data_IF_403930324548
#
_entry.id   IF_403930324548
#
_cell.length_a   1.000
_cell.length_b   1.000
_cell.length_c   1.000
_cell.angle_alpha   90.00
_cell.angle_beta   90.00
_cell.angle_gamma   90.00
#
_symmetry.space_group_name_H-M   'P 1'
#
loop_
_entity.id
_entity.type
_entity.pdbx_description
1 polymer ?
#
# COMPACT_ATOMS: atom_id res chain seq x y z
N UNK A 1 -12.17 2.95 5.67
CA UNK A 1 -12.33 4.26 5.42
C UNK A 1 -12.07 5.08 4.15
N UNK A 2 -10.64 4.63 3.35
CA UNK A 2 -10.73 5.29 2.49
C UNK A 2 -11.71 5.02 1.34
N UNK A 3 -12.01 3.82 1.12
CA UNK A 3 -12.75 3.66 -0.09
C UNK A 3 -13.97 4.29 0.11
N UNK A 4 -14.37 3.83 1.62
CA UNK A 4 -16.02 4.46 1.84
C UNK A 4 -16.04 5.82 1.61
N UNK A 5 -15.15 6.75 2.43
CA UNK A 5 -15.17 8.14 2.23
C UNK A 5 -15.35 8.86 0.75
N UNK A 6 -14.29 8.12 -0.22
CA UNK A 6 -13.92 8.22 -1.52
C UNK A 6 -15.93 8.18 -2.25
N UNK A 7 -16.71 6.82 -2.05
CA UNK A 7 -18.09 6.34 -2.38
C UNK A 7 -18.55 7.08 -2.04
N UNK A 8 -18.85 7.98 -0.94
CA UNK A 8 -19.72 8.96 -0.19
C UNK A 8 -19.50 10.81 -0.58
N UNK A 9 -18.36 11.00 -0.90
CA UNK A 9 -17.75 11.83 -1.70
C UNK A 9 -18.51 12.39 -2.73
N UNK A 10 -18.69 11.10 -3.98
CA UNK A 10 -18.81 10.81 -5.12
C UNK A 10 -20.34 10.48 -5.60
N UNK A 11 -21.52 11.01 -4.45
CA UNK A 11 -22.63 10.50 -5.22
C UNK A 11 -23.35 11.79 -5.88
N UNK A 12 -24.24 11.35 -6.45
CA UNK A 12 -24.59 12.02 -7.56
C UNK A 12 -25.70 12.92 -6.63
N UNK A 13 -26.90 12.27 -5.65
CA UNK A 13 -27.73 12.70 -4.66
C UNK A 13 -26.69 13.16 -3.61
N UNK A 14 -26.73 14.65 -2.98
CA UNK A 14 -25.60 15.12 -1.97
C UNK A 14 -26.70 14.75 -0.38
N UNK A 15 -27.94 14.72 -0.71
CA UNK A 15 -28.32 14.06 0.53
C UNK A 15 -27.90 12.55 1.00
N UNK A 16 -27.35 11.85 0.25
CA UNK A 16 -26.24 10.66 0.58
C UNK A 16 -25.25 10.32 1.23
N UNK A 17 -24.71 11.61 0.69
CA UNK A 17 -23.38 12.34 1.23
C UNK A 17 -23.26 12.60 2.76
N UNK A 18 -24.68 13.59 3.07
CA UNK A 18 -25.05 14.77 4.27
C UNK A 18 -25.10 13.50 5.15
N UNK A 19 -26.20 12.56 4.94
CA UNK A 19 -26.16 11.33 5.67
C UNK A 19 -25.09 10.37 6.31
N UNK A 20 -23.84 10.69 5.55
CA UNK A 20 -22.45 9.74 5.71
C UNK A 20 -21.30 10.65 6.73
N UNK A 21 -21.70 11.76 7.41
CA UNK A 21 -21.00 12.24 8.35
C UNK A 21 -19.50 12.35 8.22
N UNK A 22 -19.50 12.49 6.30
CA UNK A 22 -18.15 13.25 6.53
C UNK A 22 -17.43 14.57 6.44
N UNK A 23 -16.55 14.09 6.85
CA UNK A 23 -15.43 15.33 7.47
C UNK A 23 -14.43 15.74 6.65
N UNK A 24 -14.14 17.05 7.11
CA UNK A 24 -12.41 17.98 5.99
C UNK A 24 -12.16 18.04 7.62
N UNK A 25 -10.59 17.53 6.97
CA UNK A 25 -9.41 18.50 7.57
C UNK A 25 -8.49 18.81 6.59
N UNK A 26 -8.30 20.07 7.12
CA UNK A 26 -7.09 21.02 6.11
C UNK A 26 -5.56 20.33 6.33
N UNK A 27 -5.17 20.43 4.94
CA UNK A 27 -3.54 19.77 5.29
C UNK A 27 -2.53 20.82 4.42
N UNK A 28 -3.33 21.70 3.40
CA UNK A 28 -2.54 22.73 2.79
C UNK A 28 -3.31 23.63 2.38
N UNK A 29 -2.76 24.94 2.49
CA UNK A 29 -3.13 26.19 1.30
C UNK A 29 -2.28 26.25 -0.08
N UNK A 30 -3.59 26.42 -0.78
CA UNK A 30 -3.02 26.71 -2.29
C UNK A 30 -2.82 28.10 -2.36
N UNK A 31 -3.63 28.69 -1.92
CA UNK A 31 -3.51 30.31 -2.31
C UNK A 31 -4.27 30.66 -1.36
N UNK A 32 -3.73 32.14 -0.74
CA UNK A 32 -4.72 33.44 0.01
C UNK A 32 -4.12 34.46 -0.68
N UNK A 33 -5.15 35.16 -0.76
CA UNK A 33 -4.97 36.74 -1.65
C UNK A 33 -4.50 37.53 -0.46
N UNK A 34 -3.60 38.50 -0.45
CA UNK A 34 -3.27 39.86 0.53
C UNK A 34 -2.90 39.28 1.88
N UNK A 35 -2.27 38.21 1.89
CA UNK A 35 -1.73 37.22 3.45
C UNK A 35 -0.47 37.37 3.30
N UNK A 36 0.24 37.51 3.83
CA UNK A 36 1.84 37.14 4.34
C UNK A 36 2.02 36.34 5.58
N UNK A 37 2.16 34.96 4.84
CA UNK A 37 2.80 34.08 6.10
C UNK A 37 3.86 33.74 6.66
N UNK A 38 4.75 35.09 6.39
CA UNK A 38 6.30 34.92 7.08
C UNK A 38 7.34 33.89 6.61
N UNK A 39 7.01 33.39 5.45
CA UNK A 39 7.67 32.01 4.58
C UNK A 39 7.56 30.61 5.65
N UNK A 40 6.64 30.49 6.51
CA UNK A 40 6.15 29.45 6.93
C UNK A 40 4.97 28.73 6.96
N UNK A 41 5.09 27.41 6.82
CA UNK A 41 3.85 26.63 6.73
C UNK A 41 2.86 26.30 8.11
N UNK A 42 3.27 26.37 9.28
CA UNK A 42 2.91 26.54 10.28
C UNK A 42 1.78 27.41 10.49
N UNK A 43 2.23 28.59 9.76
CA UNK A 43 1.38 30.18 9.87
C UNK A 43 0.27 29.66 9.25
N UNK A 44 0.21 29.43 7.62
CA UNK A 44 -0.47 28.90 7.06
C UNK A 44 -1.53 28.01 7.76
N UNK A 45 -0.92 27.17 8.45
CA UNK A 45 -1.68 26.17 9.39
C UNK A 45 -3.28 27.16 10.72
N UNK A 46 -1.78 27.94 11.11
CA UNK A 46 -2.39 28.65 12.25
C UNK A 46 -3.70 29.69 11.57
N UNK A 47 -3.39 30.26 10.04
CA UNK A 47 -4.47 31.51 9.82
C UNK A 47 -5.26 30.34 8.86
N UNK A 48 -4.91 29.26 8.59
CA UNK A 48 -6.48 28.29 8.30
C UNK A 48 -7.89 28.07 9.37
N UNK A 49 -6.91 27.82 10.44
CA UNK A 49 -7.70 27.53 11.99
C UNK A 49 -8.35 28.84 11.72
N UNK A 50 -7.82 30.04 11.92
CA UNK A 50 -8.60 31.44 12.07
C UNK A 50 -9.50 31.68 11.11
N UNK A 51 -9.90 30.67 9.87
CA UNK A 51 -10.86 30.82 9.31
C UNK A 51 -11.48 29.90 9.41
N UNK A 52 -11.84 29.03 10.44
CA UNK A 52 -12.68 28.28 10.80
C UNK A 52 -12.73 26.58 10.56
N UNK A 53 -11.56 26.55 9.67
CA UNK A 53 -11.24 25.18 9.17
C UNK A 53 -10.46 24.38 10.53
N UNK A 54 -10.50 22.79 10.15
CA UNK A 54 -9.85 22.48 11.28
C UNK A 54 -9.04 21.90 10.38
N UNK A 55 -7.47 21.82 11.44
CA UNK A 55 -6.59 21.50 10.72
C UNK A 55 -5.73 20.23 10.92
N UNK A 56 -5.23 19.77 10.09
CA UNK A 56 -4.38 18.29 10.47
C UNK A 56 -3.25 18.36 11.22
N UNK A 57 -3.55 17.78 12.82
CA UNK A 57 -2.61 17.76 13.71
C UNK A 57 -1.44 17.97 13.17
N UNK A 58 -0.41 18.49 13.85
CA UNK A 58 1.22 18.74 13.32
C UNK A 58 1.76 19.22 14.81
N UNK A 59 2.99 19.20 14.19
CA UNK A 59 4.14 19.26 15.18
C UNK A 59 5.34 20.33 14.29
N UNK A 60 5.83 21.26 15.12
CA UNK A 60 6.90 21.98 14.19
C UNK A 60 8.75 21.31 15.52
N UNK A 61 8.89 21.15 14.39
CA UNK A 61 10.05 19.57 15.23
C UNK A 61 11.55 20.97 14.31
N UNK A 62 12.52 20.05 14.91
CA UNK A 62 13.77 20.72 14.58
C UNK A 62 14.75 19.03 14.43
N UNK A 63 15.61 18.87 14.00
CA UNK A 63 16.23 17.51 13.94
C UNK A 63 16.07 16.97 14.63
N UNK A 64 16.11 17.47 15.55
CA UNK A 64 16.41 16.78 17.43
C UNK A 64 15.18 16.49 18.17
N UNK A 65 14.30 17.27 17.66
CA UNK A 65 12.73 16.56 18.23
C UNK A 65 12.10 15.88 17.09
N UNK A 66 12.06 15.57 15.95
CA UNK A 66 11.38 15.18 15.17
C UNK A 66 11.15 13.61 15.35
N UNK A 67 12.32 12.80 16.28
CA UNK A 67 12.04 11.20 16.26
C UNK A 67 10.82 11.37 17.45
N UNK A 68 10.95 12.28 18.58
CA UNK A 68 10.34 12.13 19.75
C UNK A 68 8.56 12.82 18.84
N UNK A 69 8.38 13.28 18.05
CA UNK A 69 7.81 13.57 17.28
C UNK A 69 6.70 12.57 16.52
N UNK A 70 7.78 11.84 15.66
CA UNK A 70 6.91 10.70 15.08
C UNK A 70 6.63 9.55 16.44
N UNK A 71 7.46 9.13 17.26
CA UNK A 71 7.16 8.37 18.27
C UNK A 71 5.89 9.11 19.39
N UNK A 72 5.78 9.92 19.01
CA UNK A 72 4.44 10.35 19.68
C UNK A 72 3.01 9.96 18.78
N UNK A 73 3.57 10.59 17.62
CA UNK A 73 2.46 10.38 16.51
C UNK A 73 1.94 8.67 16.64
N UNK A 74 2.97 7.77 16.15
CA UNK A 74 3.01 6.57 16.60
C UNK A 74 1.98 5.57 17.40
N UNK A 75 2.52 6.78 18.85
CA UNK A 75 1.24 5.61 19.68
C UNK A 75 -0.15 6.61 19.94
N UNK A 76 -0.33 7.86 19.22
CA UNK A 76 -1.26 8.40 19.29
C UNK A 76 -2.39 7.56 18.24
N UNK A 77 -1.91 7.38 16.97
CA UNK A 77 -2.79 7.00 15.84
C UNK A 77 -3.65 5.45 16.66
N UNK A 78 -2.79 4.77 17.31
CA UNK A 78 -4.01 3.62 18.08
C UNK A 78 -4.84 3.93 18.84
N UNK A 79 -5.74 5.16 18.60
CA UNK A 79 -6.32 5.60 19.79
C UNK A 79 -7.03 6.88 18.90
N UNK A 80 -6.34 7.13 17.76
CA UNK A 80 -7.06 8.58 16.85
C UNK A 80 -8.71 8.52 16.10
N UNK A 81 -9.16 9.27 15.90
CA UNK A 81 -10.71 9.17 15.50
C UNK A 81 -10.56 8.72 14.29
N UNK A 82 -9.59 8.80 13.29
CA UNK A 82 -9.52 8.39 12.14
C UNK A 82 -7.74 7.23 11.85
N UNK A 83 -8.01 6.45 10.94
CA UNK A 83 -7.12 6.01 10.95
C UNK A 83 -5.66 6.46 9.80
N UNK A 84 -4.89 7.12 10.12
CA UNK A 84 -3.47 7.42 9.04
C UNK A 84 -2.52 6.23 9.23
N UNK A 85 -2.29 6.16 7.58
CA UNK A 85 -0.78 5.43 7.42
C UNK A 85 0.32 6.32 7.81
N UNK A 86 1.01 7.41 8.16
CA UNK A 86 1.34 8.04 8.38
C UNK A 86 1.84 8.83 8.80
N UNK A 87 2.73 9.52 8.99
CA UNK A 87 2.74 11.22 8.82
C UNK A 87 3.51 12.17 7.59
N UNK A 88 2.97 13.09 7.16
CA UNK A 88 3.87 13.99 6.39
C UNK A 88 4.68 14.90 6.90
N UNK A 89 6.39 14.47 6.58
CA UNK A 89 7.52 15.19 6.98
C UNK A 89 7.81 16.59 6.08
N UNK A 90 7.69 17.50 5.83
CA UNK A 90 8.25 18.53 5.06
C UNK A 90 8.89 19.92 5.70
N UNK A 91 9.38 20.77 5.33
CA UNK A 91 9.85 21.58 5.49
C UNK A 91 8.70 22.96 6.02
N UNK A 92 8.85 23.77 6.89
CA UNK A 92 8.32 24.55 7.48
C UNK A 92 8.02 25.97 6.44
N UNK A 93 9.56 26.05 6.22
CA UNK A 93 10.22 27.40 5.32
C UNK A 93 9.69 26.82 3.65
N UNK A 94 9.11 27.57 3.10
CA UNK A 94 8.35 27.67 1.88
C UNK A 94 9.38 28.05 1.00
N UNK A 95 9.85 28.94 0.95
CA UNK A 95 11.01 29.64 -0.16
C UNK A 95 12.18 28.24 -0.37
N UNK A 96 12.27 27.92 0.80
CA UNK A 96 13.52 26.75 0.82
C UNK A 96 12.76 25.60 0.39
N UNK A 97 11.45 24.94 0.65
CA UNK A 97 10.79 23.99 0.03
C UNK A 97 10.84 24.10 -1.60
N UNK A 98 9.80 25.47 -1.98
CA UNK A 98 10.27 25.78 -3.19
C UNK A 98 11.14 25.35 -3.85
N UNK A 99 12.35 25.79 -3.20
CA UNK A 99 13.89 25.73 -4.42
C UNK A 99 14.38 24.21 -4.62
N UNK A 100 13.86 23.46 -3.51
CA UNK A 100 14.16 22.05 -4.18
C UNK A 100 13.63 21.23 -5.41
N UNK A 101 12.69 21.85 -5.75
CA UNK A 101 12.14 21.72 -6.62
C UNK A 101 11.00 20.40 -6.68
N UNK A 102 11.33 19.72 -7.69
CA UNK A 102 10.05 18.68 -7.44
C UNK A 102 10.78 17.26 -8.77
N UNK A 103 10.73 16.46 -8.69
CA UNK A 103 10.42 15.02 -9.69
C UNK A 103 9.54 14.55 -10.19
N UNK A 104 9.48 13.71 -11.23
CA UNK A 104 8.58 13.59 -12.53
C UNK A 104 7.00 13.39 -11.61
N UNK A 105 6.96 13.32 -10.13
CA UNK A 105 5.97 12.98 -9.89
C UNK A 105 5.83 13.72 -8.91
N UNK A 106 6.86 13.84 -7.64
CA UNK A 106 6.56 14.16 -6.34
C UNK A 106 7.41 15.69 -6.02
N UNK A 107 6.81 16.07 -5.08
CA UNK A 107 7.96 17.52 -5.20
C UNK A 107 9.07 17.17 -3.40
N UNK A 108 9.96 17.91 -3.56
CA UNK A 108 11.01 17.48 -2.62
C UNK A 108 11.13 18.38 -1.22
N UNK A 109 9.97 19.25 -1.50
CA UNK A 109 10.26 19.68 0.54
C UNK A 109 9.62 18.73 1.33
N UNK A 110 8.79 17.52 0.62
CA UNK A 110 8.25 16.99 1.92
C UNK A 110 8.55 15.05 1.96
N UNK A 111 8.49 14.77 2.64
CA UNK A 111 8.56 12.64 2.17
C UNK A 111 7.25 12.38 3.27
N UNK A 112 6.30 12.03 2.54
CA UNK A 112 5.05 10.61 3.25
C UNK A 112 6.08 9.44 4.12
N UNK A 113 6.51 9.60 5.15
CA UNK A 113 6.66 8.82 6.38
C UNK A 113 6.01 7.76 6.96
N UNK A 114 6.17 6.43 6.35
CA UNK A 114 4.50 5.62 6.25
C UNK A 114 4.90 4.59 7.86
N UNK A 115 3.59 4.59 8.61
CA UNK A 115 3.99 3.77 9.97
C UNK A 115 4.25 2.24 9.06
N UNK A 116 5.05 1.13 9.74
CA UNK A 116 5.61 0.13 9.95
C UNK A 116 3.84 -0.72 9.37
N UNK A 117 3.78 -1.58 8.23
CA UNK A 117 2.94 -2.31 7.76
C UNK A 117 2.54 -3.05 8.81
N UNK A 118 1.24 -3.21 9.27
CA UNK A 118 0.47 -4.29 10.36
C UNK A 118 0.70 -5.84 9.29
N UNK A 119 1.13 -6.73 10.34
CA UNK A 119 1.95 -8.19 10.02
C UNK A 119 1.05 -9.01 10.87
N UNK A 120 0.92 -10.10 10.29
CA UNK A 120 -0.30 -11.37 10.50
C UNK A 120 0.82 -12.42 10.68
N UNK A 121 0.68 -13.71 11.57
CA UNK A 121 1.39 -15.22 11.03
C UNK A 121 0.09 -16.02 10.68
N UNK A 122 0.50 -16.44 10.00
CA UNK A 122 -0.41 -17.25 9.12
C UNK A 122 0.11 -18.79 8.91
N UNK A 123 -0.84 -19.75 8.45
CA UNK A 123 -0.03 -21.20 7.97
C UNK A 123 -0.31 -20.69 6.43
N UNK A 124 0.27 -20.92 5.49
CA UNK A 124 0.62 -21.83 3.84
C UNK A 124 -0.11 -22.53 4.21
N UNK A 125 -1.68 -22.82 3.03
CA UNK A 125 -2.32 -23.87 2.91
C UNK A 125 -1.52 -24.43 1.39
N UNK A 126 -1.54 -23.71 0.42
CA UNK A 126 -1.12 -24.72 -0.87
C UNK A 126 -0.79 -22.79 -1.52
N UNK A 127 0.28 -23.15 -2.56
CA UNK A 127 0.65 -22.11 -4.07
C UNK A 127 -0.66 -22.41 -5.08
N UNK A 128 -2.04 -21.91 -5.21
CA UNK A 128 -2.19 -21.54 -6.24
C UNK A 128 -1.65 -21.28 -7.36
N UNK A 129 -1.88 -21.74 -8.66
CA UNK A 129 -1.47 -21.34 -10.14
C UNK A 129 -1.93 -20.52 -11.29
N UNK A 130 -1.85 -18.98 -11.27
CA UNK A 130 -2.79 -18.63 -12.25
C UNK A 130 -1.83 -18.08 -13.77
N UNK A 131 -2.57 -18.57 -14.83
CA UNK A 131 -2.39 -18.67 -15.96
C UNK A 131 -2.86 -17.26 -16.03
N UNK A 132 -2.04 -16.23 -17.06
CA UNK A 132 -2.50 -15.01 -17.39
C UNK A 132 -2.32 -14.92 -18.95
N UNK A 133 -3.16 -14.00 -19.53
CA UNK A 133 -3.34 -13.69 -21.11
C UNK A 133 -1.75 -13.40 -22.00
N UNK A 134 -0.94 -13.35 -20.97
CA UNK A 134 0.22 -13.56 -21.81
C UNK A 134 0.83 -14.83 -22.09
N UNK A 135 0.55 -15.90 -21.09
CA UNK A 135 0.90 -17.03 -20.78
C UNK A 135 1.75 -17.18 -19.96
N UNK A 136 2.18 -16.00 -18.85
CA UNK A 136 2.61 -16.26 -17.41
C UNK A 136 1.37 -16.59 -16.48
N UNK A 137 2.49 -17.87 -15.47
CA UNK A 137 1.15 -18.61 -14.64
C UNK A 137 1.98 -18.13 -13.43
N UNK A 138 1.76 -17.51 -13.03
CA UNK A 138 1.82 -16.52 -11.44
C UNK A 138 1.45 -17.60 -9.94
N UNK A 139 2.48 -17.58 -9.40
CA UNK A 139 2.09 -18.22 -7.93
C UNK A 139 1.89 -17.11 -7.15
N UNK A 140 0.04 -17.76 -6.56
CA UNK A 140 -0.48 -17.01 -5.65
C UNK A 140 -0.62 -17.71 -4.36
N UNK A 141 0.11 -17.32 -3.10
CA UNK A 141 -0.34 -18.26 -1.85
C UNK A 141 -1.52 -18.31 -1.47
N UNK A 142 -2.52 -19.14 -0.84
CA UNK A 142 -3.49 -19.18 -0.46
C UNK A 142 -3.21 -19.80 1.22
N UNK A 143 -3.71 -19.04 2.04
CA UNK A 143 -3.47 -19.00 3.27
C UNK A 143 -4.65 -19.19 4.57
N UNK A 144 -4.04 -19.26 5.99
CA UNK A 144 -5.28 -18.93 6.25
C UNK A 144 -6.12 -18.15 6.68
N UNK A 145 -7.47 -17.65 6.68
CA UNK A 145 -7.68 -16.51 7.04
C UNK A 145 -7.13 -15.75 7.89
N UNK A 146 -6.92 -14.74 8.10
CA UNK A 146 -6.29 -13.42 9.28
C UNK A 146 -6.83 -12.14 8.84
N UNK A 147 -7.26 -11.62 10.13
CA UNK A 147 -7.39 -10.21 10.08
C UNK A 147 -6.57 -8.78 9.79
N UNK A 148 -6.09 -8.13 8.52
CA UNK A 148 -5.18 -7.02 8.37
C UNK A 148 -6.12 -5.91 8.44
N UNK A 149 -5.56 -4.83 8.96
CA UNK A 149 -6.11 -3.66 9.20
C UNK A 149 -7.61 -3.21 8.81
N UNK A 150 -8.38 -4.17 9.74
CA UNK A 150 -9.81 -4.21 9.92
C UNK A 150 -10.37 -4.93 8.26
N UNK A 151 -9.75 -5.67 7.76
CA UNK A 151 -10.11 -7.01 7.15
C UNK A 151 -9.47 -8.15 6.77
N UNK A 152 -10.22 -9.32 6.59
CA UNK A 152 -10.10 -10.44 6.00
C UNK A 152 -9.28 -10.39 4.90
N UNK A 153 -7.88 -11.55 5.10
CA UNK A 153 -7.14 -11.80 4.04
C UNK A 153 -6.84 -13.01 3.90
N UNK A 154 -6.96 -13.67 3.08
CA UNK A 154 -6.23 -15.19 2.61
C UNK A 154 -5.42 -15.39 1.85
N UNK A 155 -5.23 -14.24 0.61
CA UNK A 155 -4.60 -14.87 -0.50
C UNK A 155 -3.53 -13.85 -0.90
N UNK A 156 -2.43 -13.83 -1.29
CA UNK A 156 -1.50 -13.00 -1.48
C UNK A 156 -0.80 -13.40 -3.32
N UNK A 157 -0.11 -12.33 -3.64
CA UNK A 157 0.76 -12.32 -5.15
C UNK A 157 1.84 -13.00 -4.43
N UNK A 158 2.81 -14.25 -5.07
CA UNK A 158 3.90 -14.30 -4.91
C UNK A 158 4.90 -13.95 -6.25
N UNK A 159 4.16 -13.28 -6.86
CA UNK A 159 5.16 -12.89 -8.50
C UNK A 159 5.25 -13.65 -9.32
N UNK A 160 6.51 -14.54 -8.91
CA UNK A 160 7.28 -15.14 -9.87
C UNK A 160 8.06 -16.43 -9.25
N UNK A 161 8.35 -17.25 -9.55
CA UNK A 161 9.28 -18.16 -8.96
C UNK A 161 10.05 -18.06 -8.27
N UNK A 162 11.42 -17.39 -8.61
CA UNK A 162 12.02 -16.52 -8.01
C UNK A 162 12.06 -15.74 -6.36
N UNK A 163 11.04 -15.18 -6.16
CA UNK A 163 10.48 -14.91 -4.92
C UNK A 163 10.09 -16.19 -4.02
N UNK A 164 9.65 -17.18 -4.93
CA UNK A 164 8.90 -18.32 -3.97
C UNK A 164 10.34 -18.45 -3.55
N UNK A 165 11.39 -19.11 -4.63
CA UNK A 165 12.85 -19.61 -4.02
C UNK A 165 13.01 -18.91 -2.69
N UNK A 166 13.55 -17.56 -3.15
CA UNK A 166 13.55 -16.64 -2.14
C UNK A 166 13.29 -16.61 -0.54
N UNK A 167 11.64 -16.75 -0.78
CA UNK A 167 11.39 -16.81 0.61
C UNK A 167 10.75 -18.54 1.26
N UNK A 168 11.53 -19.32 -0.09
CA UNK A 168 11.82 -20.85 0.49
C UNK A 168 10.27 -21.72 1.13
N UNK A 169 8.96 -20.89 -0.24
CA UNK A 169 8.03 -21.38 0.57
C UNK A 169 6.94 -22.88 -0.03
N UNK A 170 6.68 -23.41 0.98
CA UNK A 170 6.09 -24.90 1.11
C UNK A 170 5.40 -25.20 1.87
N UNK A 171 3.86 -25.63 1.09
CA UNK A 171 2.91 -25.73 1.45
C UNK A 171 3.35 -26.57 3.29
N UNK A 172 2.42 -26.13 4.32
CA UNK A 172 2.16 -25.49 5.36
C UNK A 172 3.10 -24.75 6.30
N UNK A 173 4.02 -24.07 5.53
CA UNK A 173 5.12 -23.23 6.06
C UNK A 173 4.41 -22.06 6.92
N UNK A 174 4.48 -22.08 8.17
CA UNK A 174 4.22 -20.70 8.69
C UNK A 174 4.70 -19.22 8.47
N UNK A 175 3.88 -18.13 7.99
CA UNK A 175 4.65 -16.77 6.82
C UNK A 175 3.77 -16.06 7.80
N UNK A 176 4.88 -14.81 7.93
CA UNK A 176 4.26 -13.36 7.88
C UNK A 176 3.50 -13.09 6.71
N UNK A 177 2.55 -12.70 7.22
CA UNK A 177 1.69 -11.63 5.43
C UNK A 177 1.67 -10.13 6.39
N UNK A 178 1.34 -8.97 5.32
CA UNK A 178 0.82 -7.84 5.53
C UNK A 178 0.75 -7.57 4.50
N UNK A 179 0.17 -5.75 4.44
CA UNK A 179 -0.86 -5.07 3.02
C UNK A 179 0.01 -4.20 2.78
N UNK A 180 0.72 -4.46 1.35
CA UNK A 180 1.60 -2.99 0.98
C UNK A 180 0.14 -1.96 0.74
N UNK A 181 0.84 -0.74 1.17
CA UNK A 181 -0.34 0.59 0.70
C UNK A 181 -1.21 0.05 1.60
N UNK A 182 -1.78 -0.54 2.40
CA UNK A 182 -2.90 -0.94 3.25
C UNK A 182 -3.85 -1.43 2.04
N UNK A 183 -3.53 -1.90 1.28
CA UNK A 183 -4.55 -2.62 0.29
C UNK A 183 -3.70 -4.15 -0.25
N UNK A 184 -2.56 -4.18 -0.99
CA UNK A 184 -2.52 -5.29 -1.66
C UNK A 184 -1.77 -6.40 -0.53
N UNK A 185 -2.04 -7.24 -0.61
CA UNK A 185 -1.51 -8.85 0.84
C UNK A 185 -0.36 -9.36 -0.05
N UNK A 186 0.67 -9.31 1.01
CA UNK A 186 2.27 -9.63 0.68
C UNK A 186 2.57 -10.76 1.54
N UNK A 187 3.40 -11.53 1.42
CA UNK A 187 4.46 -12.20 2.60
C UNK A 187 5.36 -11.41 2.56
N UNK A 188 5.67 -11.04 3.72
CA UNK A 188 7.06 -10.73 4.24
C UNK A 188 7.70 -11.55 4.96
N UNK A 189 7.82 -12.70 5.02
CA UNK A 189 8.88 -13.59 5.51
C UNK A 189 8.00 -15.17 5.50
N UNK A 190 8.81 -15.74 5.18
CA UNK A 190 8.46 -17.35 5.63
C UNK A 190 9.31 -17.99 6.98
N UNK A 191 8.49 -18.26 7.79
CA UNK A 191 9.03 -18.36 9.25
C UNK A 191 9.56 -19.98 9.43
N UNK A 192 9.48 -21.16 8.40
CA UNK A 192 9.69 -22.58 8.08
C UNK A 192 10.27 -22.80 7.68
N UNK A 193 10.35 -22.04 5.97
CA UNK A 193 11.09 -22.52 4.81
C UNK A 193 11.63 -23.43 4.63
N UNK A 194 10.45 -24.79 4.44
CA UNK A 194 10.41 -26.14 4.44
C UNK A 194 10.98 -26.46 3.22
N UNK A 195 11.27 -25.09 1.63
CA UNK A 195 11.82 -25.63 0.46
C UNK A 195 10.42 -25.13 -0.60
N UNK A 196 10.78 -24.89 -1.92
CA UNK A 196 9.75 -24.81 -3.11
C UNK A 196 8.58 -25.83 -2.92
N UNK A 197 7.39 -25.65 -2.92
CA UNK A 197 6.39 -26.42 -3.54
C UNK A 197 6.93 -27.32 -5.04
N UNK A 198 6.67 -28.40 -5.02
CA UNK A 198 6.80 -28.52 -7.01
C UNK A 198 6.24 -27.75 -8.00
N UNK A 199 6.56 -27.30 -8.79
CA UNK A 199 6.09 -26.82 -10.07
C UNK A 199 5.33 -27.23 -10.87
N UNK A 200 3.91 -26.71 -11.20
CA UNK A 200 3.31 -27.54 -11.94
C UNK A 200 3.76 -27.79 -13.08
N UNK A 201 3.63 -29.36 -13.23
CA UNK A 201 4.66 -29.62 -15.04
C UNK A 201 2.98 -29.08 -15.86
N UNK A 202 2.07 -29.25 -15.81
CA UNK A 202 1.02 -29.27 -16.43
C UNK A 202 0.10 -27.49 -16.50
N UNK A 203 0.28 -26.63 -17.53
CA UNK A 203 -0.73 -25.71 -17.13
C UNK A 203 -2.03 -25.94 -16.67
N UNK A 204 -2.86 -25.62 -15.93
CA UNK A 204 -3.99 -25.37 -15.09
C UNK A 204 -5.53 -25.27 -15.83
N UNK A 205 -5.22 -24.45 -17.35
CA UNK A 205 -6.08 -24.55 -17.85
C UNK A 205 -6.17 -25.04 -18.93
N UNK A 206 -5.51 -25.33 -19.55
CA UNK A 206 -5.03 -26.27 -20.56
C UNK A 206 -4.44 -27.86 -21.20
N UNK A 207 -3.59 -27.99 -19.52
CA UNK A 207 -3.12 -29.33 -19.48
C UNK A 207 -1.94 -29.26 -20.54
N UNK A 208 -1.55 -28.13 -21.44
CA UNK A 208 -0.21 -28.39 -22.14
C UNK A 208 0.98 -28.25 -20.73
N UNK A 209 1.82 -28.93 -21.26
CA UNK A 209 3.42 -28.66 -20.77
C UNK A 209 3.62 -27.56 -20.46
N UNK A 210 4.28 -26.68 -18.90
CA UNK A 210 5.07 -26.19 -18.51
C UNK A 210 6.11 -25.86 -18.81
N UNK A 211 7.05 -24.00 -18.83
CA UNK A 211 8.27 -24.19 -18.86
C UNK A 211 8.81 -22.84 -17.88
N UNK A 212 10.03 -23.04 -17.65
CA UNK A 212 10.44 -22.15 -16.28
C UNK A 212 11.15 -21.16 -17.53
N UNK A 213 10.98 -19.99 -17.78
CA UNK A 213 11.82 -18.80 -18.53
C UNK A 213 12.86 -18.30 -17.22
N UNK A 214 13.59 -18.02 -17.40
CA UNK A 214 14.85 -16.92 -16.92
C UNK A 214 15.28 -16.07 -17.72
N UNK A 215 14.39 -14.51 -17.19
CA UNK A 215 14.78 -13.36 -18.12
C UNK A 215 15.24 -12.49 -16.89
N UNK A 216 16.69 -11.95 -16.92
CA UNK A 216 16.79 -10.96 -16.83
C UNK A 216 17.53 -11.60 -14.90
N UNK A 217 17.73 -12.53 -14.90
CA UNK A 217 17.61 -13.37 -13.56
C UNK A 217 16.50 -13.73 -13.11
N UNK A 218 15.19 -13.90 -13.84
CA UNK A 218 14.35 -13.73 -13.03
C UNK A 218 13.36 -14.96 -13.56
N UNK A 219 13.11 -15.82 -12.59
CA UNK A 219 12.31 -17.04 -13.03
C UNK A 219 10.85 -17.26 -13.31
N UNK A 220 10.18 -17.70 -13.86
CA UNK A 220 8.79 -16.98 -14.05
C UNK A 220 8.38 -18.71 -15.16
N UNK A 221 7.26 -19.38 -14.00
CA UNK A 221 6.02 -20.02 -14.90
C UNK A 221 5.96 -20.02 -16.39
N UNK A 222 5.91 -20.39 -17.26
CA UNK A 222 4.58 -20.10 -18.43
C UNK A 222 4.59 -21.38 -19.25
N UNK A 223 3.07 -21.03 -19.76
CA UNK A 223 2.49 -21.78 -20.81
C UNK A 223 2.80 -21.61 -22.57
N UNK A 224 3.24 -22.84 -22.78
CA UNK A 224 4.26 -22.35 -24.86
C UNK A 224 2.66 -22.35 -25.32
N UNK A 225 1.90 -23.19 -24.91
CA UNK A 225 0.45 -23.33 -25.86
C UNK A 225 -0.21 -22.17 -26.48
N UNK A 226 0.10 -21.57 -27.52
CA UNK A 226 -0.60 -20.49 -28.42
C UNK A 226 -2.22 -20.46 -28.45
N UNK A 227 -2.62 -21.67 -28.33
CA UNK A 227 -4.15 -21.88 -28.50
C UNK A 227 -5.12 -22.34 -26.86
N UNK A 228 -4.08 -21.66 -25.93
CA UNK A 228 -4.16 -21.99 -24.94
C UNK A 228 -5.68 -20.69 -24.30
N UNK A 229 -6.70 -21.57 -23.47
CA UNK A 229 -8.11 -20.45 -23.82
C UNK A 229 -7.37 -18.96 -22.60
N UNK A 230 -6.74 -19.64 -21.69
CA UNK A 230 -6.01 -18.21 -20.79
C UNK A 230 -5.76 -17.06 -21.25
N UNK A 231 -5.41 -17.43 -22.82
CA UNK A 231 -4.52 -16.17 -23.78
C UNK A 231 -5.32 -15.33 -24.61
N UNK A 232 -7.00 -15.81 -24.54
CA UNK A 232 -8.17 -15.35 -25.55
C UNK A 232 -9.03 -14.78 -25.16
N UNK A 233 -8.93 -14.66 -23.38
CA UNK A 233 -10.18 -14.20 -22.94
C UNK A 233 -9.48 -12.63 -23.22
N UNK A 234 -11.32 -11.85 -23.57
CA UNK A 234 -11.19 -10.50 -23.72
C UNK A 234 -11.43 -9.67 -22.88
N UNK A 235 -11.20 -8.75 -22.41
CA UNK A 235 -11.88 -7.88 -21.42
C UNK A 235 -13.04 -7.47 -21.70
#
# INVERSE_FOLDING_TARGET
>A
PRNLCSGSVRQLNSQVTAERNVNFVAFALINADDVDFGNSIEQQYKWMESQGFQVVEYRVVTRNSMEDAVKYFAGKIQTYDYPSDGLVLMFDDIEYGLSLGTTAKFPRNGIAFKWEDEQAETTLKYIEWSPSRTGLINPVAVFEPVELEGTTVSRASVHNISIMEELELGSGDRIKVYKANMIIPQISENLTKSGIDDLPKECPVCGHATEVKAENGIKTLYCPNSQCPAKHVKL
#
